data_IF_507674339020
#
_entry.id   IF_507674339020
#
_cell.length_a   1.000
_cell.length_b   1.000
_cell.length_c   1.000
_cell.angle_alpha   90.00
_cell.angle_beta   90.00
_cell.angle_gamma   90.00
#
_symmetry.space_group_name_H-M   'P 1'
#
loop_
_entity.id
_entity.type
_entity.pdbx_description
1 polymer ?
#
# COMPACT_ATOMS: atom_id res chain seq x y z
N UNK A 1 29.07 19.65 9.08
CA UNK A 1 28.12 19.52 10.25
C UNK A 1 26.70 19.23 10.31
N UNK A 2 26.11 18.31 10.37
CA UNK A 2 26.32 16.48 10.27
C UNK A 2 24.69 16.10 9.72
N UNK A 3 24.94 15.26 8.43
CA UNK A 3 23.95 14.39 8.25
C UNK A 3 23.70 13.08 9.66
N UNK A 4 22.56 12.74 10.03
CA UNK A 4 21.99 11.66 10.79
C UNK A 4 21.38 10.58 10.06
N UNK A 5 22.40 9.33 9.93
CA UNK A 5 22.31 8.15 8.97
C UNK A 5 21.36 7.65 10.36
N UNK A 6 20.91 6.60 9.46
CA UNK A 6 20.17 5.07 10.02
C UNK A 6 20.47 4.36 11.26
N UNK A 7 19.84 4.00 12.22
CA UNK A 7 19.57 2.86 12.84
C UNK A 7 18.57 2.41 13.20
N UNK A 8 18.44 0.88 12.86
CA UNK A 8 19.77 -0.45 12.92
C UNK A 8 18.48 -2.26 12.49
N UNK A 9 19.36 -3.04 12.66
CA UNK A 9 19.91 -3.51 13.39
C UNK A 9 20.46 -4.54 12.50
N UNK A 10 21.81 -5.27 12.41
CA UNK A 10 23.06 -6.00 13.74
C UNK A 10 22.75 -7.10 13.51
N UNK A 11 23.96 -7.99 14.23
CA UNK A 11 24.40 -9.08 14.36
C UNK A 11 24.74 -9.89 13.08
N UNK A 12 25.70 -11.04 13.23
CA UNK A 12 27.04 -10.56 13.81
C UNK A 12 28.31 -11.84 13.48
N UNK A 13 29.46 -11.51 13.52
CA UNK A 13 30.95 -12.08 13.33
C UNK A 13 30.47 -13.14 13.64
N UNK A 14 31.31 -14.56 13.13
CA UNK A 14 32.57 -14.98 13.40
C UNK A 14 33.44 -16.02 13.16
N UNK A 15 34.63 -15.97 12.54
CA UNK A 15 35.46 -17.08 12.26
C UNK A 15 35.99 -18.12 12.92
N UNK A 16 36.85 -18.92 12.26
CA UNK A 16 37.24 -19.85 12.59
C UNK A 16 36.90 -21.13 12.48
N UNK A 17 37.61 -22.11 11.05
CA UNK A 17 38.49 -22.88 11.12
C UNK A 17 38.60 -24.27 12.09
N UNK A 18 39.04 -25.59 11.30
CA UNK A 18 39.35 -27.27 11.03
C UNK A 18 38.95 -27.90 12.17
N UNK A 19 39.42 -29.37 11.79
CA UNK A 19 38.89 -31.09 11.83
C UNK A 19 37.98 -30.99 11.14
N UNK A 20 38.38 -32.60 10.49
CA UNK A 20 39.32 -33.35 10.66
C UNK A 20 39.09 -34.81 9.03
N UNK A 21 40.05 -34.89 8.31
CA UNK A 21 40.12 -36.16 7.27
C UNK A 21 40.03 -37.35 8.21
N UNK A 22 38.34 -38.21 8.64
CA UNK A 22 38.47 -39.50 8.45
C UNK A 22 37.87 -40.17 7.54
N UNK A 23 38.59 -40.71 6.47
CA UNK A 23 37.30 -41.41 5.63
C UNK A 23 38.16 -43.17 6.42
N UNK A 24 36.98 -44.10 7.21
CA UNK A 24 37.56 -45.26 6.97
C UNK A 24 36.49 -45.98 5.89
N UNK A 25 37.17 -47.33 5.55
CA UNK A 25 36.41 -48.31 4.48
C UNK A 25 34.84 -48.33 4.92
N UNK A 26 33.88 -48.98 3.96
CA UNK A 26 33.66 -49.96 3.62
C UNK A 26 32.92 -49.81 2.19
N UNK A 27 33.11 -51.08 1.48
CA UNK A 27 32.96 -50.84 -0.07
C UNK A 27 31.41 -51.88 -0.04
N UNK A 28 29.98 -51.15 0.28
CA UNK A 28 28.76 -51.22 0.10
C UNK A 28 28.16 -50.31 -0.49
N UNK A 29 28.50 -49.17 -0.49
CA UNK A 29 27.20 -47.90 -1.11
C UNK A 29 27.22 -47.18 -2.73
N UNK A 30 27.72 -48.39 -3.24
CA UNK A 30 27.99 -47.73 -4.76
C UNK A 30 26.57 -48.10 -6.00
N UNK A 31 25.84 -49.09 -5.43
CA UNK A 31 24.42 -49.10 -6.15
C UNK A 31 23.31 -48.56 -5.15
N UNK A 32 23.04 -47.87 -4.03
CA UNK A 32 22.17 -47.59 -3.18
C UNK A 32 22.00 -46.10 -3.84
N UNK A 33 23.09 -45.64 -4.15
CA UNK A 33 23.72 -44.39 -4.68
C UNK A 33 22.79 -43.96 -5.92
N UNK A 34 22.72 -44.87 -6.74
CA UNK A 34 22.07 -44.27 -8.27
C UNK A 34 20.46 -44.45 -8.31
N UNK A 35 19.85 -45.37 -7.34
CA UNK A 35 18.58 -45.44 -7.61
C UNK A 35 17.86 -44.23 -6.62
N UNK A 36 19.08 -43.81 -5.77
CA UNK A 36 18.54 -42.34 -4.57
C UNK A 36 18.95 -41.31 -5.73
N UNK A 37 19.84 -41.12 -6.74
CA UNK A 37 19.96 -40.19 -7.51
C UNK A 37 19.05 -40.56 -8.72
N UNK A 38 18.51 -40.70 -9.07
CA UNK A 38 17.08 -41.47 -9.84
C UNK A 38 15.66 -40.55 -9.31
N UNK A 39 15.91 -41.18 -7.90
CA UNK A 39 14.69 -40.40 -7.69
C UNK A 39 14.51 -39.39 -7.24
N UNK A 40 16.21 -38.85 -6.79
CA UNK A 40 15.98 -36.84 -6.88
C UNK A 40 15.73 -36.44 -7.88
N UNK A 41 16.47 -37.32 -9.10
CA UNK A 41 16.03 -36.62 -10.65
C UNK A 41 14.62 -36.78 -10.67
N UNK A 42 14.04 -37.61 -10.78
CA UNK A 42 12.40 -37.97 -11.02
C UNK A 42 11.69 -36.51 -9.98
N UNK A 43 12.11 -36.24 -8.65
CA UNK A 43 11.31 -35.04 -8.09
C UNK A 43 11.96 -33.96 -8.27
N UNK A 44 13.43 -33.25 -8.63
CA UNK A 44 13.65 -32.11 -9.42
C UNK A 44 12.49 -32.00 -10.80
N UNK A 45 12.69 -33.35 -11.45
CA UNK A 45 11.87 -32.61 -12.69
C UNK A 45 10.17 -32.35 -12.38
N UNK A 46 9.56 -32.95 -11.77
CA UNK A 46 8.41 -32.16 -10.78
C UNK A 46 8.11 -31.35 -10.38
N UNK A 47 9.19 -30.96 -9.44
CA UNK A 47 9.80 -29.40 -8.77
C UNK A 47 9.53 -28.37 -10.14
N UNK A 48 10.35 -28.97 -11.19
CA UNK A 48 10.18 -28.38 -12.28
C UNK A 48 9.15 -27.52 -13.28
N UNK A 49 8.27 -28.91 -13.32
CA UNK A 49 7.13 -28.70 -14.11
C UNK A 49 5.93 -27.89 -13.28
N UNK A 50 6.28 -27.78 -11.93
CA UNK A 50 5.44 -27.19 -11.16
C UNK A 50 5.57 -26.22 -11.07
N UNK A 51 6.74 -25.58 -10.88
CA UNK A 51 7.48 -24.23 -11.25
C UNK A 51 7.08 -23.47 -12.29
N UNK A 52 6.91 -24.20 -13.82
CA UNK A 52 6.81 -23.51 -14.69
C UNK A 52 5.10 -23.27 -14.63
N UNK A 53 4.36 -24.47 -14.29
CA UNK A 53 2.72 -24.02 -14.01
C UNK A 53 2.72 -22.72 -13.72
N UNK A 54 3.43 -22.20 -12.16
CA UNK A 54 3.09 -21.89 -11.25
C UNK A 54 3.53 -20.26 -11.84
N UNK A 55 4.77 -20.15 -12.75
CA UNK A 55 5.14 -18.95 -13.78
C UNK A 55 4.84 -18.80 -14.88
N UNK A 56 3.63 -19.69 -15.43
CA UNK A 56 2.75 -20.04 -16.35
C UNK A 56 1.17 -18.97 -16.05
N UNK A 57 0.75 -19.53 -15.00
CA UNK A 57 -0.19 -19.46 -14.24
C UNK A 57 -0.07 -17.86 -13.81
N UNK A 58 0.71 -17.60 -13.03
CA UNK A 58 0.82 -15.80 -12.91
C UNK A 58 1.46 -15.08 -13.91
N UNK A 59 2.00 -15.32 -15.11
CA UNK A 59 1.62 -14.51 -16.46
C UNK A 59 0.86 -14.11 -16.83
N UNK A 60 -0.39 -15.37 -16.82
CA UNK A 60 -1.47 -15.20 -17.47
C UNK A 60 -2.46 -13.97 -16.52
N UNK A 61 -2.31 -14.38 -14.95
CA UNK A 61 -2.92 -13.23 -13.88
C UNK A 61 -2.53 -12.05 -13.78
N UNK A 62 -0.96 -12.08 -14.04
CA UNK A 62 -0.49 -10.50 -14.20
C UNK A 62 -0.98 -9.95 -15.94
N UNK A 63 -0.41 -11.06 -16.37
CA UNK A 63 -1.52 -10.14 -17.92
C UNK A 63 -3.15 -9.75 -17.70
N UNK A 64 -3.92 -10.97 -17.25
CA UNK A 64 -5.12 -10.15 -17.19
C UNK A 64 -5.37 -8.97 -16.21
N UNK A 65 -4.63 -8.95 -15.15
CA UNK A 65 -4.92 -7.93 -14.24
C UNK A 65 -4.09 -6.60 -15.15
N UNK A 66 -3.10 -7.06 -15.69
CA UNK A 66 -2.78 -5.62 -16.83
C UNK A 66 -3.58 -5.31 -17.86
N UNK A 67 -4.52 -6.42 -18.11
CA UNK A 67 -5.92 -5.51 -19.70
C UNK A 67 -7.07 -5.32 -18.44
N UNK A 68 -7.42 -5.83 -17.38
CA UNK A 68 -8.65 -5.17 -16.05
C UNK A 68 -8.08 -3.49 -16.03
N UNK A 69 -7.12 -3.44 -15.77
CA UNK A 69 -6.39 -2.11 -15.94
C UNK A 69 -6.40 -1.04 -16.62
N UNK A 70 -6.35 -1.85 -17.95
CA UNK A 70 -6.59 -1.13 -19.17
C UNK A 70 -7.38 -0.01 -19.45
N UNK A 71 -8.70 -0.77 -18.68
CA UNK A 71 -10.08 0.13 -18.88
C UNK A 71 -9.86 2.30 -18.04
N UNK A 72 -9.11 1.78 -17.40
CA UNK A 72 -8.22 3.31 -17.05
C UNK A 72 -6.77 3.85 -17.12
N UNK A 73 -5.91 3.12 -18.05
CA UNK A 73 -4.91 3.42 -18.55
C UNK A 73 -5.06 3.93 -20.23
N UNK A 74 -6.00 5.28 -20.16
CA UNK A 74 -6.27 6.10 -21.51
C UNK A 74 -4.53 6.74 -20.76
N UNK A 75 -4.50 7.49 -22.35
CA UNK A 75 -3.28 7.89 -22.36
C UNK A 75 -3.34 8.82 -20.99
N UNK A 76 -2.03 9.48 -20.19
CA UNK A 76 -1.91 10.08 -18.86
C UNK A 76 -2.42 11.06 -18.55
N UNK A 77 -2.96 11.03 -17.66
CA UNK A 77 -4.43 11.87 -17.13
C UNK A 77 -4.05 13.10 -17.47
N UNK A 78 -4.32 14.10 -18.27
CA UNK A 78 -4.31 15.35 -18.04
C UNK A 78 -4.95 16.55 -17.46
N UNK A 79 -4.28 15.97 -16.31
CA UNK A 79 -5.18 16.69 -14.79
C UNK A 79 -4.25 17.58 -13.63
N UNK A 80 -4.17 18.34 -13.91
CA UNK A 80 -3.65 19.89 -13.16
C UNK A 80 -4.31 20.05 -11.55
N UNK A 81 -4.07 19.99 -10.53
CA UNK A 81 -4.23 19.83 -9.60
C UNK A 81 -4.10 21.11 -8.63
N UNK A 82 -4.50 21.93 -8.27
CA UNK A 82 -3.86 22.91 -7.63
C UNK A 82 -4.70 23.40 -6.02
N UNK A 83 -4.35 23.26 -5.21
CA UNK A 83 -4.66 23.43 -3.34
C UNK A 83 -5.02 24.54 -2.93
N UNK A 84 -5.79 25.77 -2.79
CA UNK A 84 -5.85 26.67 -2.44
C UNK A 84 -7.00 27.03 -1.22
N UNK A 85 -6.95 25.92 -0.58
CA UNK A 85 -7.84 25.53 0.37
C UNK A 85 -8.74 24.61 -0.04
N UNK A 86 -8.79 24.56 -1.05
CA UNK A 86 -9.79 23.70 -1.55
C UNK A 86 -9.02 22.97 -3.24
N UNK A 87 -9.57 21.91 -3.29
CA UNK A 87 -8.90 21.33 -4.79
C UNK A 87 -9.56 21.94 -5.76
N UNK A 88 -8.25 22.46 -6.84
CA UNK A 88 -9.12 22.96 -8.34
C UNK A 88 -8.27 21.63 -9.13
N UNK A 89 -9.38 21.36 -9.79
CA UNK A 89 -9.12 20.32 -10.87
C UNK A 89 -8.97 20.79 -12.21
N UNK A 90 -7.92 20.71 -13.43
CA UNK A 90 -8.19 20.99 -14.36
C UNK A 90 -7.40 20.97 -15.21
N UNK A 91 -7.75 20.63 -16.45
CA UNK A 91 -7.10 19.68 -17.98
C UNK A 91 -5.74 20.83 -18.07
N UNK A 92 -4.49 20.19 -18.39
CA UNK A 92 -3.46 20.91 -19.10
C UNK A 92 -3.62 21.81 -20.05
N UNK A 93 -4.21 21.83 -21.08
CA UNK A 93 -4.81 22.52 -22.11
C UNK A 93 -5.72 24.08 -21.41
N UNK A 94 -6.40 23.56 -20.39
CA UNK A 94 -7.51 24.94 -19.83
C UNK A 94 -8.61 24.90 -19.92
N UNK A 95 -9.06 24.10 -20.89
CA UNK A 95 -10.45 23.97 -21.74
C UNK A 95 -11.37 23.63 -20.46
N UNK A 96 -10.61 22.68 -19.29
CA UNK A 96 -11.73 22.41 -18.53
C UNK A 96 -11.29 22.58 -17.26
N UNK A 97 -12.40 23.20 -16.05
CA UNK A 97 -12.04 23.66 -15.01
C UNK A 97 -12.97 23.44 -13.71
N UNK A 98 -12.36 22.47 -12.70
CA UNK A 98 -14.01 22.25 -11.72
C UNK A 98 -13.33 22.61 -10.48
N UNK A 99 -13.78 23.18 -9.68
CA UNK A 99 -13.62 23.51 -8.03
C UNK A 99 -14.46 23.37 -7.14
N UNK A 100 -13.81 22.29 -6.70
CA UNK A 100 -15.02 21.61 -5.38
C UNK A 100 -14.48 22.88 -4.24
N UNK A 101 -15.91 23.85 -3.88
CA UNK A 101 -15.72 25.10 -2.89
C UNK A 101 -16.76 24.63 -1.73
N UNK A 102 -16.72 25.03 -0.67
CA UNK A 102 -17.98 25.09 0.10
C UNK A 102 -18.13 26.40 1.23
N UNK A 103 -19.43 26.58 2.09
CA UNK A 103 -19.39 27.28 3.18
C UNK A 103 -19.88 26.41 4.20
N UNK A 104 -19.24 26.79 5.20
CA UNK A 104 -20.18 26.29 6.67
C UNK A 104 -19.69 27.75 7.74
N UNK A 105 -21.26 27.61 7.81
CA UNK A 105 -21.70 29.04 8.93
C UNK A 105 -22.48 28.59 10.61
N UNK A 106 -21.11 28.69 10.98
CA UNK A 106 -22.13 27.62 12.90
C UNK A 106 -22.65 29.08 13.45
N UNK A 107 -23.12 29.17 13.99
CA UNK A 107 -23.23 30.24 15.04
C UNK A 107 -23.96 30.25 16.29
N UNK A 108 -23.67 30.93 17.66
CA UNK A 108 -23.74 30.47 18.70
C UNK A 108 -24.51 31.90 19.11
N UNK A 109 -25.58 31.89 19.99
CA UNK A 109 -26.28 33.08 20.03
C UNK A 109 -26.61 32.25 22.13
N UNK A 110 -26.63 33.66 22.28
CA UNK A 110 -27.26 33.50 24.15
C UNK A 110 -27.78 34.45 24.39
N UNK A 111 -29.34 34.48 24.93
CA UNK A 111 -30.46 35.43 25.21
C UNK A 111 -30.06 35.98 26.80
N UNK A 112 -29.98 36.36 27.39
CA UNK A 112 -30.08 37.05 28.78
C UNK A 112 -31.64 37.39 28.60
N UNK A 113 -32.70 37.25 29.34
CA UNK A 113 -34.23 37.09 29.79
C UNK A 113 -34.11 37.97 30.94
N UNK A 114 -34.78 38.78 31.04
CA UNK A 114 -35.15 39.33 32.41
C UNK A 114 -36.50 38.89 32.89
N UNK A 115 -35.43 37.39 33.44
CA UNK A 115 -36.57 36.92 34.49
C UNK A 115 -37.83 37.30 35.38
N UNK A 116 -37.30 38.36 35.59
CA UNK A 116 -38.34 39.17 36.67
C UNK A 116 -39.56 39.85 36.08
N UNK A 117 -39.75 39.76 34.61
CA UNK A 117 -40.45 40.14 33.88
C UNK A 117 -41.26 39.53 32.75
N UNK A 118 -40.39 38.28 31.90
CA UNK A 118 -41.14 37.08 31.14
C UNK A 118 -41.26 36.01 31.90
N UNK A 119 -40.42 35.87 33.32
CA UNK A 119 -40.49 34.46 34.18
C UNK A 119 -39.88 33.46 33.41
N UNK A 120 -38.92 33.29 32.13
CA UNK A 120 -38.47 32.33 31.13
C UNK A 120 -36.84 32.57 31.91
N UNK A 121 -36.41 31.24 31.53
CA UNK A 121 -34.57 31.19 31.78
C UNK A 121 -33.99 31.73 30.88
N UNK A 122 -32.60 32.12 30.92
CA UNK A 122 -31.41 32.58 29.92
C UNK A 122 -31.79 31.18 29.30
N UNK A 123 -31.45 31.43 28.01
CA UNK A 123 -31.59 30.61 27.04
C UNK A 123 -29.98 30.54 25.61
N UNK A 124 -29.30 29.63 25.54
CA UNK A 124 -28.47 29.88 24.21
C UNK A 124 -28.75 28.51 23.52
N UNK A 125 -27.85 28.80 22.23
CA UNK A 125 -28.54 27.68 21.01
C UNK A 125 -27.09 27.97 20.36
N UNK A 126 -26.68 26.70 19.70
CA UNK A 126 -25.70 26.53 19.15
C UNK A 126 -26.32 25.97 17.60
N UNK A 127 -26.08 27.22 16.19
CA UNK A 127 -27.03 26.16 15.39
C UNK A 127 -25.54 26.49 13.86
N UNK A 128 -25.69 25.00 12.57
CA UNK A 128 -25.31 25.33 11.55
C UNK A 128 -26.12 25.99 11.06
N UNK A 129 -26.11 27.15 10.47
CA UNK A 129 -26.71 28.63 9.94
C UNK A 129 -26.72 27.78 8.03
N UNK A 130 -25.72 27.33 7.82
CA UNK A 130 -25.64 27.02 6.59
C UNK A 130 -24.21 26.06 6.39
N UNK A 131 -24.45 24.99 5.57
CA UNK A 131 -23.72 24.20 5.04
C UNK A 131 -23.96 24.46 3.75
N UNK A 132 -23.58 24.53 2.81
CA UNK A 132 -23.36 24.69 1.20
C UNK A 132 -22.17 24.02 0.45
N UNK A 133 -22.44 23.28 -0.32
CA UNK A 133 -21.30 22.78 -1.45
C UNK A 133 -21.52 22.94 -2.49
N UNK A 134 -20.55 23.95 -2.71
CA UNK A 134 -20.12 24.74 -4.24
C UNK A 134 -19.55 23.74 -5.18
N UNK A 135 -19.59 23.64 -6.72
CA UNK A 135 -18.88 23.40 -7.62
C UNK A 135 -18.42 23.45 -8.99
#
# INVERSE_FOLDING_TARGET
MNRKLHKGGLCLLASIAVLAVSIADAPAAKAADVDELEAQMRAMEVQLQELKRQVHEAKAQAAAARSSNRGAAGEPLDLKVKWKGAPELSSNDGKFKFKVRGRINVDYNGINQDTAITGDPDVSAVELRRAQLDW
#
